data_IF_766840515791
#
_entry.id   IF_766840515791
#
_cell.length_a   1.000
_cell.length_b   1.000
_cell.length_c   1.000
_cell.angle_alpha   90.00
_cell.angle_beta   90.00
_cell.angle_gamma   90.00
#
_symmetry.space_group_name_H-M   'P 1'
#
loop_
_entity.id
_entity.type
_entity.pdbx_description
1 polymer ?
#
# COMPACT_ATOMS: atom_id res chain seq x y z
N UNK A 1 8.14 -5.62 -5.19
CA UNK A 1 7.18 -4.86 -6.03
C UNK A 1 6.05 -5.98 -5.81
N UNK A 2 4.99 -5.69 -6.38
CA UNK A 2 3.63 -6.23 -6.23
C UNK A 2 3.39 -6.40 -7.69
N UNK A 3 2.64 -7.95 -7.99
CA UNK A 3 2.35 -7.99 -9.09
C UNK A 3 1.11 -6.92 -10.36
N UNK A 4 0.68 -6.40 -11.06
CA UNK A 4 0.30 -6.52 -11.51
C UNK A 4 -1.29 -7.11 -11.40
N UNK A 5 -1.18 -8.18 -11.60
CA UNK A 5 -2.44 -9.05 -11.56
C UNK A 5 -2.59 -10.52 -11.31
N UNK A 6 -3.47 -11.44 -10.63
CA UNK A 6 -3.16 -12.35 -10.64
C UNK A 6 -4.10 -13.10 -11.89
N UNK A 7 -3.53 -14.76 -11.89
CA UNK A 7 -4.24 -15.20 -12.88
C UNK A 7 -4.81 -16.60 -12.98
N UNK A 8 -5.40 -17.38 -13.05
CA UNK A 8 -5.84 -18.69 -13.06
C UNK A 8 -5.18 -19.72 -14.19
N UNK A 9 -4.07 -20.17 -13.86
CA UNK A 9 -3.60 -21.11 -15.12
C UNK A 9 -4.41 -22.03 -15.69
N UNK A 10 -5.46 -21.89 -15.39
CA UNK A 10 -6.18 -23.28 -16.24
C UNK A 10 -7.71 -22.45 -16.92
N UNK A 11 -7.71 -21.15 -16.92
CA UNK A 11 -9.14 -20.72 -17.16
C UNK A 11 -8.51 -19.04 -17.95
N UNK A 12 -7.60 -18.91 -17.75
CA UNK A 12 -6.69 -17.59 -17.64
C UNK A 12 -7.84 -16.12 -17.40
N UNK A 13 -8.92 -16.54 -16.27
CA UNK A 13 -9.40 -15.80 -15.46
C UNK A 13 -8.74 -14.46 -14.89
N UNK A 14 -8.82 -13.42 -14.75
CA UNK A 14 -8.05 -12.07 -14.26
C UNK A 14 -8.18 -11.36 -13.63
N UNK A 15 -7.72 -11.49 -12.55
CA UNK A 15 -7.66 -10.60 -11.33
C UNK A 15 -7.16 -9.65 -10.77
N UNK A 16 -7.70 -8.23 -10.89
CA UNK A 16 -6.53 -7.00 -10.75
C UNK A 16 -6.79 -6.76 -9.63
N UNK A 17 -5.78 -5.50 -8.81
CA UNK A 17 -5.93 -5.02 -7.64
C UNK A 17 -6.53 -3.79 -8.40
N UNK A 18 -7.79 -2.89 -7.42
CA UNK A 18 -8.68 -1.82 -7.17
C UNK A 18 -7.52 -0.59 -7.03
N UNK A 19 -6.21 -0.78 -6.66
CA UNK A 19 -5.52 0.28 -6.20
C UNK A 19 -4.12 -0.73 -5.83
N UNK A 20 -2.50 -0.35 -6.25
CA UNK A 20 -1.54 -0.79 -5.68
C UNK A 20 -0.88 -0.11 -4.86
N UNK A 21 -1.00 1.17 -4.26
CA UNK A 21 -0.66 2.15 -3.60
C UNK A 21 -1.28 2.85 -2.77
N UNK A 22 -0.71 3.05 -1.63
CA UNK A 22 -1.77 4.05 -1.06
C UNK A 22 -0.81 4.93 0.21
N UNK A 23 -1.45 6.08 1.03
CA UNK A 23 -0.71 6.93 1.85
C UNK A 23 -1.57 6.53 3.10
N UNK A 24 -0.85 7.11 4.17
CA UNK A 24 -1.17 7.61 5.48
C UNK A 24 -0.89 9.29 5.00
N UNK A 25 -2.16 9.94 5.99
CA UNK A 25 -1.87 11.17 6.11
C UNK A 25 -1.25 11.32 8.03
N UNK A 26 0.05 12.06 8.10
CA UNK A 26 0.22 12.08 9.18
C UNK A 26 0.60 13.76 9.28
N UNK A 27 -0.39 14.63 8.71
CA UNK A 27 -0.45 16.18 9.04
C UNK A 27 -1.16 16.10 10.45
N UNK A 28 -0.69 17.19 10.99
CA UNK A 28 -1.33 17.41 12.40
C UNK A 28 -2.23 18.46 11.85
N UNK A 29 -2.72 18.92 10.78
CA UNK A 29 -4.06 19.60 10.38
C UNK A 29 -5.41 18.86 10.04
N UNK A 30 -6.46 19.16 10.20
CA UNK A 30 -7.33 19.13 9.46
C UNK A 30 -7.45 18.81 7.87
N UNK A 31 -7.74 17.70 7.16
CA UNK A 31 -7.15 17.35 5.67
C UNK A 31 -7.84 18.83 5.00
N UNK A 32 -7.92 19.62 4.53
CA UNK A 32 -7.96 20.44 3.18
C UNK A 32 -8.02 19.91 1.77
N UNK A 33 -7.99 21.07 1.17
CA UNK A 33 -8.22 20.48 -0.36
C UNK A 33 -6.84 20.50 -1.08
N UNK A 34 -6.12 20.53 -0.10
CA UNK A 34 -4.55 20.23 -0.36
C UNK A 34 -3.70 19.62 0.40
N UNK A 35 -2.71 19.07 0.18
CA UNK A 35 -1.89 18.11 1.45
C UNK A 35 -0.47 18.22 0.86
N UNK A 36 0.62 18.54 1.60
CA UNK A 36 2.21 18.20 1.19
C UNK A 36 2.62 17.50 1.07
N UNK A 37 3.77 16.66 -0.13
CA UNK A 37 4.22 15.46 0.67
C UNK A 37 4.79 15.37 1.74
N UNK A 38 5.27 16.46 2.47
CA UNK A 38 5.94 15.86 3.84
C UNK A 38 4.95 15.62 4.53
N UNK A 39 3.12 15.68 4.93
CA UNK A 39 2.48 14.94 5.19
C UNK A 39 2.27 13.55 5.31
N UNK A 40 2.62 13.27 3.95
CA UNK A 40 2.44 11.78 3.36
C UNK A 40 3.58 10.65 4.35
N UNK A 41 3.06 9.83 4.25
CA UNK A 41 3.97 8.98 4.81
C UNK A 41 2.81 7.46 3.82
N UNK A 42 4.40 6.43 3.23
CA UNK A 42 3.93 5.76 2.54
C UNK A 42 3.57 4.37 3.24
N UNK A 43 1.87 3.87 2.65
CA UNK A 43 2.23 2.04 3.67
C UNK A 43 2.47 1.29 3.06
N UNK A 44 3.39 0.76 3.74
CA UNK A 44 3.84 -0.95 3.38
C UNK A 44 2.50 -1.20 3.01
N UNK A 45 3.04 -2.00 2.06
CA UNK A 45 1.54 -3.26 1.64
C UNK A 45 2.38 -4.62 0.89
N UNK A 46 1.41 -5.10 1.10
CA UNK A 46 1.37 -6.73 0.70
C UNK A 46 0.11 -7.78 -0.12
N UNK A 47 0.13 -8.14 -0.99
CA UNK A 47 -1.42 -8.59 -2.18
C UNK A 47 -1.55 -9.88 -1.14
N UNK A 48 -2.99 -9.89 -1.53
CA UNK A 48 -4.03 -10.54 -0.34
C UNK A 48 -4.99 -10.76 -0.93
N UNK A 49 -5.79 -11.99 -0.59
CA UNK A 49 -7.34 -12.02 -0.99
C UNK A 49 -8.00 -10.85 0.09
N UNK A 50 -9.03 -10.33 -0.04
CA UNK A 50 -10.28 -10.21 1.22
C UNK A 50 -10.84 -11.14 1.02
N UNK A 51 -11.51 -11.61 2.39
CA UNK A 51 -12.58 -12.60 2.32
C UNK A 51 -13.84 -11.81 2.51
N UNK A 52 -13.63 -10.90 2.90
CA UNK A 52 -14.71 -9.59 3.58
C UNK A 52 -15.39 -9.15 2.20
N UNK A 53 -14.58 -8.62 1.23
CA UNK A 53 -15.12 -8.14 -0.45
C UNK A 53 -14.95 -8.98 -1.35
N UNK A 54 -14.13 -9.93 -1.18
CA UNK A 54 -13.96 -11.21 -2.45
C UNK A 54 -13.40 -10.87 -3.32
N UNK A 55 -11.88 -9.92 -3.26
CA UNK A 55 -10.96 -9.68 -4.47
C UNK A 55 -9.96 -9.58 -3.83
N UNK A 56 -9.06 -9.75 -5.15
CA UNK A 56 -7.79 -9.05 -4.86
C UNK A 56 -7.46 -7.94 -3.94
N UNK A 57 -6.85 -7.44 -3.32
CA UNK A 57 -6.25 -6.18 -2.64
C UNK A 57 -4.96 -6.39 -2.13
N UNK A 58 -4.39 -5.27 -1.96
CA UNK A 58 -3.59 -4.62 -0.71
C UNK A 58 -3.90 -4.53 0.80
N UNK A 59 -2.92 -5.35 1.23
CA UNK A 59 -3.21 -5.21 2.78
C UNK A 59 -1.92 -4.60 3.50
N UNK A 60 -1.94 -3.37 4.87
CA UNK A 60 -1.09 -3.30 5.48
C UNK A 60 0.07 -4.14 5.94
N UNK A 61 1.35 -4.08 5.39
CA UNK A 61 2.30 -4.97 6.01
C UNK A 61 2.83 -4.64 7.30
N UNK A 62 3.08 -4.41 8.63
CA UNK A 62 2.78 -4.03 9.68
C UNK A 62 3.69 -5.46 10.15
N UNK A 63 5.09 -5.02 10.51
CA UNK A 63 5.87 -6.04 11.22
C UNK A 63 5.85 -5.57 12.63
N UNK A 64 6.58 -5.81 13.73
CA UNK A 64 6.94 -5.68 15.30
C UNK A 64 7.41 -4.48 15.18
N UNK A 65 6.97 -3.78 16.16
CA UNK A 65 7.98 -2.61 16.63
C UNK A 65 9.80 -2.90 16.44
N UNK A 66 10.08 -3.75 16.91
CA UNK A 66 11.44 -4.45 16.72
C UNK A 66 11.98 -4.17 15.76
N UNK A 67 11.47 -4.60 14.90
CA UNK A 67 12.15 -4.49 13.42
C UNK A 67 12.18 -3.25 12.46
N UNK A 68 11.29 -2.30 13.16
CA UNK A 68 11.52 -0.62 13.02
C UNK A 68 12.76 -0.14 13.79
N UNK A 69 12.87 -0.40 15.09
CA UNK A 69 13.86 -0.04 15.77
C UNK A 69 15.11 -0.87 15.48
N UNK A 70 15.09 -1.57 14.90
CA UNK A 70 16.39 -2.31 14.20
C UNK A 70 16.34 -1.85 12.95
N UNK A 71 15.89 -1.25 12.08
CA UNK A 71 16.04 -0.76 11.15
C UNK A 71 17.35 0.47 11.38
N UNK A 72 16.13 1.27 11.99
CA UNK A 72 16.25 2.52 12.37
C UNK A 72 17.57 2.53 12.99
N UNK A 73 18.38 1.60 13.61
CA UNK A 73 19.53 1.41 14.50
C UNK A 73 20.55 1.33 12.90
N UNK A 74 20.14 0.32 12.06
CA UNK A 74 20.90 0.21 11.08
C UNK A 74 21.44 1.09 10.60
N UNK A 75 19.80 1.87 9.85
CA UNK A 75 20.74 3.23 9.02
C UNK A 75 21.31 4.46 9.97
N UNK A 76 21.14 4.28 11.24
CA UNK A 76 22.67 5.21 12.15
C UNK A 76 23.47 4.58 11.87
N UNK A 77 24.32 3.46 11.38
CA UNK A 77 25.12 2.82 11.07
C UNK A 77 25.94 3.05 10.04
N UNK A 78 24.96 3.73 8.71
CA UNK A 78 25.64 3.84 7.35
C UNK A 78 24.62 2.41 6.91
N UNK A 79 24.18 1.45 7.67
CA UNK A 79 23.76 0.10 7.08
C UNK A 79 22.92 0.22 5.79
N UNK A 80 22.62 -0.35 5.29
CA UNK A 80 21.71 -0.40 3.80
C UNK A 80 20.48 -0.74 4.51
N UNK A 81 18.91 -0.48 4.35
CA UNK A 81 17.89 -1.33 5.01
C UNK A 81 16.86 -1.22 3.52
N UNK A 82 16.22 -3.07 3.76
CA UNK A 82 15.13 -3.54 2.53
C UNK A 82 13.85 -2.79 3.05
N UNK A 83 13.60 -2.91 4.69
CA UNK A 83 12.33 -2.90 5.20
C UNK A 83 12.33 -2.32 6.20
N UNK A 84 11.34 -1.25 7.03
CA UNK A 84 10.20 -0.86 6.16
C UNK A 84 10.73 0.11 5.33
N UNK A 85 11.38 0.08 4.97
CA UNK A 85 12.19 1.38 3.68
C UNK A 85 13.27 0.90 2.95
N UNK A 86 13.10 0.57 1.70
CA UNK A 86 14.58 0.64 1.14
C UNK A 86 15.44 1.47 0.66
N UNK A 87 16.29 1.96 1.59
CA UNK A 87 17.53 2.65 1.66
C UNK A 87 18.94 2.86 0.81
N UNK A 88 19.14 1.43 -0.02
CA UNK A 88 20.24 0.89 -0.79
C UNK A 88 21.02 2.37 -1.46
N UNK A 89 20.15 2.89 -2.27
CA UNK A 89 20.19 4.34 -2.93
C UNK A 89 19.94 5.92 -2.14
N UNK A 90 19.74 5.61 -0.95
CA UNK A 90 19.34 6.66 -0.09
C UNK A 90 20.72 7.57 0.28
N UNK A 91 20.81 8.86 -0.25
CA UNK A 91 21.92 9.41 1.57
C UNK A 91 21.65 9.13 3.11
N UNK A 92 22.48 9.03 3.12
CA UNK A 92 22.41 8.58 4.89
C UNK A 92 21.52 9.75 5.43
N UNK A 93 21.44 11.12 5.43
CA UNK A 93 20.26 12.05 6.07
C UNK A 93 19.06 11.46 5.57
N UNK A 94 18.77 11.41 4.58
CA UNK A 94 16.83 11.00 3.97
C UNK A 94 17.17 9.27 4.42
N UNK A 95 17.94 8.96 4.30
CA UNK A 95 17.44 7.33 4.75
C UNK A 95 17.02 7.35 6.48
N UNK A 96 17.75 8.03 7.18
CA UNK A 96 17.48 8.03 8.28
C UNK A 96 15.83 9.09 8.77
N UNK A 97 15.66 9.85 8.09
CA UNK A 97 14.23 10.57 7.96
C UNK A 97 13.10 9.75 7.56
N UNK A 98 13.38 9.12 6.78
CA UNK A 98 12.74 7.89 6.09
C UNK A 98 12.20 7.21 7.03
N UNK A 99 13.26 6.08 7.32
CA UNK A 99 12.76 5.19 8.95
C UNK A 99 12.57 5.99 10.11
N UNK A 100 13.14 6.76 10.21
CA UNK A 100 12.43 7.34 11.39
C UNK A 100 11.67 7.76 11.89
N UNK A 101 10.59 8.49 10.29
CA UNK A 101 9.15 8.71 9.95
C UNK A 101 8.29 7.16 10.11
N UNK A 102 8.89 6.09 9.89
CA UNK A 102 8.21 5.28 9.91
C UNK A 102 8.41 4.36 10.99
N UNK A 103 9.32 4.54 12.09
CA UNK A 103 9.35 4.23 13.27
C UNK A 103 8.35 4.55 14.13
N UNK A 104 8.53 6.52 13.82
CA UNK A 104 7.22 6.99 14.81
C UNK A 104 6.15 6.71 14.92
N UNK A 105 5.66 6.45 13.16
CA UNK A 105 4.29 5.99 12.96
C UNK A 105 3.65 4.72 13.57
N UNK A 106 4.87 3.91 13.55
CA UNK A 106 4.57 2.09 13.96
C UNK A 106 4.64 2.56 15.84
N UNK A 107 5.54 3.20 16.43
CA UNK A 107 5.32 3.68 17.80
C UNK A 107 3.86 4.26 18.33
N UNK A 108 2.96 5.19 17.40
CA UNK A 108 2.04 5.65 17.75
C UNK A 108 0.30 4.61 16.91
N UNK A 109 0.48 3.80 16.32
CA UNK A 109 -0.23 2.74 15.51
C UNK A 109 -0.77 1.63 16.44
N UNK A 110 -1.80 1.53 17.14
CA UNK A 110 -2.72 0.78 18.28
C UNK A 110 -3.73 -0.95 17.28
N UNK A 111 -4.08 0.01 15.87
CA UNK A 111 -4.67 -1.34 15.25
C UNK A 111 -3.77 -1.91 14.62
N UNK A 112 -4.56 -3.25 14.49
CA UNK A 112 -3.78 -4.39 13.46
C UNK A 112 -3.78 -3.82 12.25
N UNK A 113 -3.14 -4.65 11.16
CA UNK A 113 -2.54 -4.24 9.62
C UNK A 113 -4.83 -4.68 9.01
N UNK A 114 -5.17 -4.15 8.29
CA UNK A 114 -6.36 -4.04 7.41
C UNK A 114 -6.06 -4.17 6.01
N UNK A 115 -7.26 -4.53 5.43
CA UNK A 115 -7.55 -5.03 3.91
C UNK A 115 -7.94 -2.91 3.49
N UNK A 116 -6.91 -2.73 2.51
CA UNK A 116 -7.56 -1.42 2.36
C UNK A 116 -8.25 -1.64 1.53
N UNK A 117 -8.85 -2.42 0.72
CA UNK A 117 -9.98 -2.41 -0.18
C UNK A 117 -11.30 -1.99 1.23
N UNK A 118 -11.80 -2.08 2.18
CA UNK A 118 -12.91 -2.32 3.04
C UNK A 118 -12.91 -1.67 4.45
N UNK A 119 -11.21 -2.44 5.16
CA UNK A 119 -10.84 -2.18 5.52
C UNK A 119 -11.13 -3.28 7.35
N UNK A 120 -11.69 -3.87 6.03
CA UNK A 120 -11.70 -5.84 7.02
C UNK A 120 -10.11 -6.25 7.61
N UNK A 121 -10.51 -7.17 8.78
CA UNK A 121 -9.48 -7.68 8.93
C UNK A 121 -8.98 -9.00 8.64
N UNK A 122 -10.42 -9.84 7.60
CA UNK A 122 -10.10 -11.04 7.50
C UNK A 122 -9.28 -11.05 6.11
N UNK A 123 -8.56 -11.58 5.59
CA UNK A 123 -7.52 -11.70 4.21
C UNK A 123 -6.98 -13.09 4.39
N UNK A 124 -6.10 -13.26 3.32
CA UNK A 124 -5.18 -14.15 3.24
C UNK A 124 -4.24 -13.53 2.34
N UNK A 125 -2.75 -13.85 2.28
CA UNK A 125 -1.72 -13.21 1.88
C UNK A 125 -1.77 -14.16 0.92
N UNK A 126 -1.31 -13.49 -0.44
CA UNK A 126 -1.56 -14.18 -1.74
C UNK A 126 0.43 -14.28 -2.36
N UNK A 127 1.18 -13.95 -1.40
CA UNK A 127 2.57 -14.16 -1.46
C UNK A 127 3.20 -15.03 -0.71
N UNK A 128 2.38 -16.09 -0.38
CA UNK A 128 3.10 -17.01 0.36
C UNK A 128 3.37 -18.31 -0.37
N UNK A 129 4.54 -19.34 0.14
CA UNK A 129 4.35 -20.14 -0.75
C UNK A 129 3.86 -21.15 -0.72
N UNK A 130 2.95 -21.93 0.15
CA UNK A 130 1.74 -22.37 0.30
C UNK A 130 0.84 -22.17 1.14
N UNK A 131 -0.43 -22.13 1.28
CA UNK A 131 -1.59 -22.80 0.33
C UNK A 131 -1.20 -22.24 -1.29
N UNK A 132 -1.55 -22.63 -2.48
CA UNK A 132 -1.73 -22.21 -3.32
C UNK A 132 -3.18 -22.19 -3.69
N UNK A 133 -4.12 -20.93 -3.82
CA UNK A 133 -5.05 -20.85 -4.23
C UNK A 133 -5.66 -21.39 -5.46
N UNK A 134 -6.83 -22.25 -5.37
CA UNK A 134 -7.29 -23.17 -6.11
C UNK A 134 -8.68 -22.03 -6.73
N UNK A 135 -8.44 -22.00 -8.31
CA UNK A 135 -9.26 -21.48 -8.70
C UNK A 135 -10.97 -21.69 -8.58
N UNK A 136 -12.25 -22.03 -7.96
CA UNK A 136 -13.21 -22.26 -7.51
C UNK A 136 -13.63 -22.92 -8.46
N UNK A 137 -14.02 -22.54 -9.56
CA UNK A 137 -14.51 -22.85 -11.09
C UNK A 137 -13.28 -23.72 -11.84
N UNK A 138 -12.31 -24.01 -11.24
CA UNK A 138 -11.61 -25.35 -11.88
C UNK A 138 -10.76 -25.84 -11.18
N UNK A 139 -10.98 -27.65 -11.55
CA UNK A 139 -10.36 -28.62 -10.86
C UNK A 139 -9.00 -28.63 -10.70
N UNK A 140 -8.43 -28.08 -11.34
CA UNK A 140 -6.70 -27.90 -11.45
C UNK A 140 -6.04 -26.17 -11.57
N UNK A 141 -6.82 -25.69 -11.64
CA UNK A 141 -6.62 -24.23 -11.67
C UNK A 141 -6.25 -23.82 -10.94
N UNK A 142 -4.89 -23.15 -10.74
CA UNK A 142 -3.85 -22.31 -8.99
C UNK A 142 -3.92 -20.59 -10.01
N UNK A 143 -4.32 -19.98 -8.64
CA UNK A 143 -3.87 -18.24 -9.30
C UNK A 143 -2.34 -18.21 -9.10
N UNK A 144 -1.75 -17.68 -9.95
CA UNK A 144 -0.87 -17.28 -10.30
C UNK A 144 -0.50 -15.76 -10.41
N UNK A 145 0.53 -14.99 -9.83
CA UNK A 145 1.01 -13.84 -10.27
C UNK A 145 1.25 -13.35 -11.71
N UNK A 146 1.20 -12.32 -12.35
CA UNK A 146 1.71 -11.95 -13.25
C UNK A 146 2.36 -10.01 -13.06
N UNK A 147 3.36 -10.16 -13.52
CA UNK A 147 4.38 -9.12 -13.84
C UNK A 147 4.87 -8.76 -15.03
N UNK A 148 4.09 -7.29 -15.33
CA UNK A 148 4.47 -6.69 -16.70
C UNK A 148 5.69 -5.58 -16.22
N UNK A 149 7.07 -5.88 -17.24
CA UNK A 149 8.12 -4.48 -16.78
C UNK A 149 7.89 -3.76 -18.27
N UNK A 150 7.19 -2.46 -17.56
CA UNK A 150 6.65 -1.28 -18.72
C UNK A 150 8.44 -0.13 -18.71
N UNK A 151 8.40 0.29 -20.23
CA UNK A 151 9.42 1.06 -20.56
C UNK A 151 9.28 2.31 -20.03
N UNK A 152 8.36 2.97 -19.16
CA UNK A 152 8.17 4.16 -19.49
C UNK A 152 8.66 5.40 -18.20
N UNK A 153 9.90 5.71 -18.08
CA UNK A 153 10.21 7.12 -17.38
C UNK A 153 9.49 8.38 -16.97
N UNK A 154 8.17 8.33 -17.51
CA UNK A 154 7.27 9.74 -17.64
C UNK A 154 7.25 10.11 -15.87
N UNK A 155 6.56 11.28 -15.86
CA UNK A 155 5.98 11.76 -14.50
C UNK A 155 5.38 11.18 -13.96
N UNK A 156 5.39 10.67 -12.69
CA UNK A 156 4.53 10.03 -12.00
C UNK A 156 3.13 10.38 -12.06
N UNK A 157 2.72 9.45 -11.64
CA UNK A 157 0.85 9.52 -11.55
C UNK A 157 0.50 10.71 -10.90
N UNK A 158 -0.28 11.44 -11.00
CA UNK A 158 -1.04 13.05 -10.57
C UNK A 158 -0.59 13.90 -11.33
N UNK A 159 0.37 14.19 -12.37
CA UNK A 159 1.06 15.27 -13.17
C UNK A 159 0.21 15.07 -14.44
N UNK A 160 -0.13 14.23 -15.08
CA UNK A 160 -0.69 14.25 -16.45
C UNK A 160 -2.59 13.42 -16.80
N UNK A 161 -2.28 13.08 -15.69
CA UNK A 161 -3.90 12.15 -15.70
C UNK A 161 -4.05 12.03 -13.91
N UNK A 162 -5.19 11.30 -13.68
CA UNK A 162 -5.77 11.59 -11.96
C UNK A 162 -4.94 10.33 -11.33
N UNK A 163 -4.13 10.31 -9.95
CA UNK A 163 -3.28 9.08 -9.77
C UNK A 163 -4.10 7.87 -8.88
N UNK A 164 -5.48 8.50 -8.26
CA UNK A 164 -6.22 7.96 -7.69
C UNK A 164 -5.54 7.26 -6.76
N UNK A 165 -4.74 7.43 -5.65
CA UNK A 165 -3.98 6.82 -4.83
C UNK A 165 -4.86 7.14 -3.05
N UNK A 166 -5.08 5.95 -3.21
CA UNK A 166 -5.82 6.00 -1.60
C UNK A 166 -5.13 6.33 -0.61
N UNK A 167 -5.91 7.52 0.12
CA UNK A 167 -5.38 8.21 1.39
C UNK A 167 -6.23 7.80 2.62
N UNK A 168 -5.46 6.99 3.57
CA UNK A 168 -5.53 6.44 5.14
C UNK A 168 -5.60 7.35 6.16
N UNK A 169 -6.28 7.26 7.26
CA UNK A 169 -5.26 8.16 8.32
C UNK A 169 -4.41 7.53 9.32
N UNK A 170 -3.40 7.47 10.13
CA UNK A 170 -2.85 6.82 10.84
C UNK A 170 -2.68 5.53 11.54
N UNK A 171 -4.10 5.23 11.45
CA UNK A 171 -4.82 3.94 11.66
C UNK A 171 -5.43 3.37 10.89
N UNK A 172 -5.12 3.46 9.63
CA UNK A 172 -5.39 2.57 8.81
C UNK A 172 -6.82 2.97 8.06
N UNK A 173 -7.91 3.88 8.39
CA UNK A 173 -9.37 4.51 8.07
C UNK A 173 -9.29 4.81 6.77
N UNK A 174 -9.93 4.88 6.11
CA UNK A 174 -9.53 5.16 4.34
C UNK A 174 -10.80 6.74 4.84
N UNK A 175 -9.48 7.98 4.41
CA UNK A 175 -10.19 9.52 4.64
C UNK A 175 -10.42 10.04 3.15
N UNK A 176 -9.61 9.41 1.71
CA UNK A 176 -9.75 10.27 0.94
C UNK A 176 -9.31 9.33 0.12
N UNK A 177 -8.67 9.90 -1.17
CA UNK A 177 -7.51 9.94 -2.59
C UNK A 177 -7.50 11.38 -2.72
N UNK A 178 -5.63 10.81 -3.20
CA UNK A 178 -4.72 11.88 -4.15
C UNK A 178 -5.52 11.84 -5.57
N UNK A 179 -5.23 13.16 -5.99
CA UNK A 179 -5.97 12.83 -7.27
C UNK A 179 -4.98 13.74 -8.38
N UNK A 180 -4.59 15.45 -7.85
CA UNK A 180 -3.59 15.44 -8.94
C UNK A 180 -2.46 16.30 -8.16
N UNK A 181 -0.95 16.58 -8.77
CA UNK A 181 -0.42 17.02 -8.22
C UNK A 181 0.69 17.92 -8.81
N UNK A 182 0.90 19.17 -8.37
CA UNK A 182 1.37 20.33 -9.06
C UNK A 182 2.95 19.90 -9.65
N UNK A 183 3.27 19.91 -10.71
CA UNK A 183 4.30 19.94 -11.60
C UNK A 183 5.72 20.19 -10.92
N UNK A 184 5.38 21.68 -10.24
CA UNK A 184 6.52 22.60 -9.39
C UNK A 184 6.46 22.53 -7.93
N UNK A 185 5.12 21.99 -7.20
CA UNK A 185 4.70 22.13 -6.08
C UNK A 185 5.03 20.98 -5.41
N UNK A 186 5.04 20.04 -4.15
CA UNK A 186 5.15 19.44 -3.20
C UNK A 186 3.57 19.00 -2.64
N UNK A 187 2.49 19.30 -3.22
CA UNK A 187 1.15 18.94 -3.18
C UNK A 187 0.68 18.78 -3.69
N UNK A 188 -0.95 17.90 -3.88
CA UNK A 188 -1.82 16.76 -4.30
C UNK A 188 -3.29 17.56 -3.77
N UNK A 189 -3.70 17.88 -4.49
CA UNK A 189 -5.33 17.72 -4.48
C UNK A 189 -5.88 16.57 -4.00
N UNK A 190 -7.07 16.58 -3.03
CA UNK A 190 -7.66 15.54 -2.35
C UNK A 190 -9.24 15.63 -2.67
N UNK A 191 -9.45 14.54 -2.75
CA UNK A 191 -11.01 14.12 -2.76
C UNK A 191 -11.45 13.05 -1.74
N UNK A 192 -12.92 13.80 -1.08
CA UNK A 192 -13.25 12.74 -0.27
C UNK A 192 -13.76 11.21 -0.72
N UNK A 193 -13.00 10.54 -0.02
CA UNK A 193 -13.62 9.16 -0.20
C UNK A 193 -13.80 8.12 1.22
N UNK A 194 -14.84 7.41 1.26
CA UNK A 194 -15.59 6.07 1.74
C UNK A 194 -15.23 5.25 1.76
N UNK A 195 -14.92 4.14 2.07
CA UNK A 195 -15.76 2.71 1.84
C UNK A 195 -16.95 2.54 1.53
N UNK A 196 -17.03 1.01 0.07
CA UNK A 196 -18.06 0.71 -0.26
C UNK A 196 -18.91 0.16 1.28
N UNK A 197 -20.62 0.68 0.46
CA UNK A 197 -21.05 -0.38 2.14
C UNK A 197 -20.95 -1.79 1.81
N UNK A 198 -20.92 -2.91 2.71
CA UNK A 198 -20.94 -4.12 2.72
C UNK A 198 -21.80 -4.29 1.92
N UNK A 199 -21.51 -5.43 0.99
CA UNK A 199 -22.62 -6.01 0.18
C UNK A 199 -23.75 -6.32 0.97
N UNK A 200 -25.22 -6.29 0.85
CA UNK A 200 -26.45 -6.95 1.38
C UNK A 200 -26.00 -8.48 1.20
N UNK A 201 -26.44 -9.37 2.66
CA UNK A 201 -26.85 -10.53 2.70
C UNK A 201 -27.65 -10.76 1.99
N UNK A 202 -28.02 -11.40 0.88
CA UNK A 202 -29.28 -12.25 0.02
C UNK A 202 -29.43 -13.14 0.00
#
# INVERSE_FOLDING_TARGET
MLPDLYVCTSCDERFYFKFREAYYYMGAAPLGKQIADADLLWVNVRPAWCKDCDCVCVVEDIASLRVFEDAYGAARTGRPVEYPAYTEYMKAPDALRELGDQLRWRMGRRHAARALCCGGSRYQWMDVAQPLLKHAQCDFGVIDSRIHIGSYCGPGSGVHAPANIRLYDPEGELIGQLTWRKQDGRMWDIEPMRYPPPAADD
#
